data_IF_671190213390
#
_entry.id   IF_671190213390
#
_cell.length_a   1.000
_cell.length_b   1.000
_cell.length_c   1.000
_cell.angle_alpha   90.00
_cell.angle_beta   90.00
_cell.angle_gamma   90.00
#
_symmetry.space_group_name_H-M   'P 1'
#
loop_
_entity.id
_entity.type
_entity.pdbx_description
1 polymer ?
#
# COMPACT_ATOMS: atom_id res chain seq x y z
N UNK A 1 -18.97 -5.43 -1.09
CA UNK A 1 -19.71 -6.09 -1.18
C UNK A 1 -21.33 -5.76 -0.42
N UNK A 2 -21.42 -4.64 0.04
CA UNK A 2 -22.59 -4.36 0.80
C UNK A 2 -22.11 -3.63 1.90
N UNK A 3 -22.87 -2.50 2.27
CA UNK A 3 -23.12 -1.90 3.61
C UNK A 3 -22.29 -0.41 3.86
N UNK A 4 -21.96 0.00 4.82
CA UNK A 4 -20.93 1.20 4.85
C UNK A 4 -20.03 1.02 6.17
N UNK A 5 -18.86 1.30 6.21
CA UNK A 5 -17.48 1.12 7.49
C UNK A 5 -17.05 2.51 7.31
N UNK A 6 -17.36 2.74 8.95
CA UNK A 6 -16.74 3.81 9.27
C UNK A 6 -15.29 3.41 10.10
N UNK A 7 -14.67 4.01 10.07
CA UNK A 7 -13.11 3.72 10.96
C UNK A 7 -12.30 4.91 11.32
N UNK A 8 -11.11 4.80 11.42
CA UNK A 8 -9.94 5.81 11.94
C UNK A 8 -8.86 4.82 11.19
N UNK A 9 -7.81 5.73 10.13
CA UNK A 9 -6.70 5.00 9.89
C UNK A 9 -5.68 6.53 10.22
N UNK A 10 -4.59 5.65 11.08
CA UNK A 10 -3.70 6.65 11.29
C UNK A 10 -4.47 8.40 11.82
N UNK A 11 -5.44 8.01 13.04
CA UNK A 11 -5.59 9.07 13.59
C UNK A 11 -6.70 9.78 12.51
N UNK A 12 -6.83 9.77 11.63
CA UNK A 12 -7.65 10.21 10.24
C UNK A 12 -9.07 9.58 10.06
N UNK A 13 -10.30 9.86 10.09
CA UNK A 13 -11.23 9.69 9.49
C UNK A 13 -12.03 8.99 8.29
N UNK A 14 -12.04 7.62 8.34
CA UNK A 14 -12.53 7.05 6.52
C UNK A 14 -14.08 6.24 7.18
N UNK A 15 -14.44 6.20 5.46
CA UNK A 15 -16.03 5.56 5.42
C UNK A 15 -15.55 4.43 4.13
N UNK A 16 -15.72 3.51 4.34
CA UNK A 16 -15.95 2.73 3.37
C UNK A 16 -17.26 2.59 2.52
N UNK A 17 -17.30 2.17 1.20
CA UNK A 17 -19.24 1.94 1.12
C UNK A 17 -18.92 0.76 -0.20
N UNK A 18 -20.12 0.54 -0.30
CA UNK A 18 -20.35 -0.74 -1.12
C UNK A 18 -19.60 -0.03 -2.69
N UNK A 19 -18.38 -1.32 -3.30
CA UNK A 19 -17.71 -1.02 -4.43
C UNK A 19 -16.20 -0.58 -3.93
N UNK A 20 -15.79 -0.09 -3.09
CA UNK A 20 -14.85 0.87 -2.27
C UNK A 20 -13.69 -0.35 -2.43
N UNK A 21 -12.48 -0.25 -2.62
CA UNK A 21 -11.32 -1.28 -2.35
C UNK A 21 -10.59 -0.69 -1.35
N UNK A 22 -10.20 -1.44 0.34
CA UNK A 22 -9.26 -0.92 1.32
C UNK A 22 -8.11 -1.66 1.13
N UNK A 23 -6.49 -1.12 1.08
CA UNK A 23 -5.37 -1.67 1.11
C UNK A 23 -5.01 -1.40 2.61
N UNK A 24 -4.60 -2.20 3.08
CA UNK A 24 -3.65 -1.99 5.15
C UNK A 24 -2.41 -2.78 4.95
N UNK A 25 -1.35 -1.88 5.26
CA UNK A 25 0.19 -2.71 5.53
C UNK A 25 0.47 -2.47 6.36
N UNK A 26 -0.28 -2.01 7.46
CA UNK A 26 -0.06 -2.17 8.68
C UNK A 26 -1.22 -1.90 9.74
N UNK A 27 -1.99 -2.76 10.04
CA UNK A 27 -3.28 -3.40 10.79
C UNK A 27 -3.38 -2.44 12.10
N UNK A 28 -2.56 -1.95 12.34
CA UNK A 28 -2.20 -0.97 13.81
C UNK A 28 -2.70 -0.09 13.75
N UNK A 29 -2.97 0.72 12.49
CA UNK A 29 -3.30 2.03 12.15
C UNK A 29 -4.87 2.14 11.67
N UNK A 30 -5.30 0.79 11.82
CA UNK A 30 -6.95 1.13 11.93
C UNK A 30 -7.82 0.99 13.35
N UNK A 31 -8.26 1.43 13.57
CA UNK A 31 -8.91 1.84 14.87
C UNK A 31 -10.64 2.20 14.76
N UNK A 32 -10.83 2.34 15.78
CA UNK A 32 -12.53 2.86 15.62
C UNK A 32 -13.33 2.11 14.73
N UNK A 33 -13.34 1.07 14.03
CA UNK A 33 -13.97 0.40 13.27
C UNK A 33 -15.48 0.37 13.45
N UNK A 34 -16.49 1.09 13.05
CA UNK A 34 -18.16 1.07 12.73
C UNK A 34 -18.94 0.56 11.77
N UNK A 35 -18.93 -0.71 11.80
CA UNK A 35 -19.92 -1.65 10.50
C UNK A 35 -21.07 -0.90 10.89
N UNK A 36 -21.76 -0.99 9.77
CA UNK A 36 -23.30 -0.90 9.46
C UNK A 36 -23.91 -1.68 9.66
N UNK A 37 -25.76 -2.34 9.68
CA UNK A 37 -26.00 -3.81 9.94
C UNK A 37 -25.67 -5.17 8.78
N UNK A 38 -25.62 -4.13 7.64
CA UNK A 38 -25.70 -4.98 6.41
C UNK A 38 -24.16 -5.04 5.78
N UNK A 39 -23.24 -4.62 6.48
CA UNK A 39 -21.76 -4.33 6.38
C UNK A 39 -21.15 -6.09 5.86
N UNK A 40 -20.78 -5.96 4.40
CA UNK A 40 -20.23 -7.34 4.33
C UNK A 40 -19.07 -6.89 2.95
N UNK A 41 -18.06 -7.66 3.92
CA UNK A 41 -16.28 -7.60 2.91
C UNK A 41 -15.78 -8.80 2.61
N UNK A 42 -14.73 -8.95 1.35
CA UNK A 42 -14.42 -9.75 1.28
C UNK A 42 -12.41 -9.82 1.73
N UNK A 43 -11.92 -10.00 2.24
CA UNK A 43 -10.78 -9.87 2.84
C UNK A 43 -9.37 -10.69 2.04
N UNK A 44 -8.65 -10.51 1.83
CA UNK A 44 -7.22 -11.12 1.75
C UNK A 44 -6.14 -10.65 2.07
N UNK A 45 -5.39 -11.84 2.87
CA UNK A 45 -4.54 -11.46 3.72
C UNK A 45 -3.34 -12.57 3.56
N UNK A 46 -2.25 -11.88 3.43
CA UNK A 46 -0.54 -11.95 2.68
C UNK A 46 0.19 -11.11 3.99
N UNK A 47 0.89 -12.61 4.26
CA UNK A 47 2.02 -12.52 4.85
C UNK A 47 2.85 -11.65 4.37
N UNK A 48 4.03 -10.76 5.01
CA UNK A 48 4.96 -9.43 4.36
C UNK A 48 6.03 -10.27 3.50
N UNK A 49 6.23 -11.20 4.09
CA UNK A 49 7.49 -12.34 3.24
C UNK A 49 6.75 -13.04 1.72
N UNK A 50 5.28 -13.11 1.65
CA UNK A 50 5.31 -13.47 0.65
C UNK A 50 4.94 -12.62 0.16
N UNK A 51 4.24 -11.18 0.20
CA UNK A 51 3.88 -9.62 -0.75
C UNK A 51 4.99 -9.29 -1.19
N UNK A 52 6.20 -9.29 -0.56
CA UNK A 52 7.31 -9.11 -1.50
C UNK A 52 7.79 -10.03 -2.90
N UNK A 53 7.85 -11.05 -2.31
CA UNK A 53 8.33 -12.03 -3.86
C UNK A 53 7.08 -11.11 -4.65
N UNK A 54 5.80 -11.35 -4.38
CA UNK A 54 4.71 -10.36 -5.56
C UNK A 54 5.16 -9.22 -5.93
N UNK A 55 5.61 -8.28 -4.84
CA UNK A 55 5.84 -6.80 -5.66
C UNK A 55 6.61 -6.62 -6.62
N UNK A 56 6.17 -6.01 -7.83
CA UNK A 56 7.05 -5.84 -8.90
C UNK A 56 7.73 -4.53 -9.29
N UNK A 57 9.18 -4.82 -9.34
CA UNK A 57 10.22 -4.11 -9.10
C UNK A 57 9.81 -2.91 -10.64
N UNK A 58 9.20 -1.69 -10.07
CA UNK A 58 8.81 -0.76 -10.47
C UNK A 58 9.01 0.50 -9.74
N UNK A 59 9.32 1.18 -10.28
CA UNK A 59 9.00 3.14 -9.85
C UNK A 59 7.57 3.46 -9.31
N UNK A 60 6.85 2.67 -9.71
CA UNK A 60 4.82 2.97 -9.25
C UNK A 60 4.70 2.30 -7.98
N UNK A 61 5.35 1.14 -7.79
CA UNK A 61 4.71 0.38 -6.52
C UNK A 61 5.16 1.52 -4.98
N UNK A 62 6.48 2.64 -5.76
CA UNK A 62 6.84 3.39 -4.18
C UNK A 62 5.89 3.95 -3.96
N UNK A 63 5.30 5.02 -5.11
CA UNK A 63 4.39 6.15 -4.83
C UNK A 63 2.62 5.55 -4.60
N UNK A 64 2.32 4.09 -5.07
CA UNK A 64 1.04 3.50 -4.91
C UNK A 64 1.19 3.22 -3.24
N UNK A 65 2.49 2.77 -2.68
CA UNK A 65 2.55 2.27 -1.48
C UNK A 65 2.70 3.24 -0.26
N UNK A 66 3.45 4.45 -0.56
CA UNK A 66 3.23 5.87 0.32
C UNK A 66 1.93 6.71 0.31
N UNK A 67 0.89 6.35 -0.69
CA UNK A 67 -0.13 6.99 -0.72
C UNK A 67 -1.21 6.20 -0.10
N UNK A 68 -1.38 4.55 0.09
CA UNK A 68 -1.67 3.67 0.94
C UNK A 68 -1.57 4.24 2.60
N UNK A 69 -0.47 4.57 3.24
CA UNK A 69 -0.24 5.55 4.87
C UNK A 69 -0.88 6.58 5.05
N UNK A 70 -1.09 7.43 3.26
CA UNK A 70 -2.44 8.43 3.59
C UNK A 70 -3.63 8.66 3.82
N UNK A 71 -4.29 7.36 2.60
CA UNK A 71 -5.33 7.08 2.31
C UNK A 71 -5.06 5.70 2.01
N UNK A 72 -5.98 4.75 2.62
CA UNK A 72 -6.13 3.22 2.59
C UNK A 72 -6.95 2.75 1.24
N UNK A 73 -8.16 4.04 1.39
CA UNK A 73 -9.41 3.39 0.28
C UNK A 73 -9.29 4.31 -1.26
N UNK A 74 -9.76 3.19 -2.20
CA UNK A 74 -9.14 3.49 -3.01
C UNK A 74 -11.19 3.00 -3.38
N UNK A 75 -11.92 4.39 -4.22
CA UNK A 75 -13.16 4.83 -4.92
C UNK A 75 -12.53 3.95 -6.31
N UNK A 76 -13.42 2.94 -6.60
CA UNK A 76 -13.11 2.42 -7.49
C UNK A 76 -14.67 2.41 -8.69
N UNK A 77 -14.44 2.79 -10.06
CA UNK A 77 -15.39 3.02 -10.86
C UNK A 77 -15.98 1.71 -11.36
N UNK A 78 -16.89 1.39 -11.80
CA UNK A 78 -17.67 -0.37 -12.11
C UNK A 78 -16.70 -0.94 -13.21
N UNK A 79 -15.77 -0.56 -14.22
CA UNK A 79 -14.67 -1.48 -15.04
C UNK A 79 -13.60 -1.59 -13.81
N UNK A 80 -13.18 -0.75 -12.62
CA UNK A 80 -12.04 -1.26 -11.70
C UNK A 80 -12.63 -2.16 -10.67
N UNK A 81 -13.85 -2.30 -10.21
CA UNK A 81 -14.67 -2.91 -9.40
C UNK A 81 -14.65 -4.24 -10.17
N UNK A 82 -14.90 -4.62 -11.42
CA UNK A 82 -15.65 -5.85 -12.19
C UNK A 82 -14.14 -6.18 -11.86
N UNK A 83 -12.97 -5.56 -12.63
CA UNK A 83 -11.94 -6.25 -12.47
C UNK A 83 -11.27 -6.40 -10.80
N UNK A 84 -11.15 -5.62 -10.06
CA UNK A 84 -10.83 -6.69 -8.47
C UNK A 84 -11.93 -7.65 -8.42
N UNK A 85 -13.13 -7.51 -8.76
CA UNK A 85 -13.95 -9.07 -8.08
C UNK A 85 -12.91 -10.43 -9.30
N UNK A 86 -12.74 -9.93 -9.95
CA UNK A 86 -12.50 -11.05 -10.94
C UNK A 86 -11.04 -11.29 -10.54
N UNK A 87 -10.29 -10.27 -10.23
CA UNK A 87 -8.72 -10.95 -9.13
C UNK A 87 -9.00 -11.53 -7.79
N UNK A 88 -9.98 -11.18 -7.13
CA UNK A 88 -10.16 -11.72 -5.89
C UNK A 88 -10.98 -13.38 -5.92
N UNK A 89 -11.97 -13.46 -6.88
CA UNK A 89 -12.58 -14.74 -8.02
C UNK A 89 -11.16 -15.45 -8.33
N UNK A 90 -10.01 -15.02 -8.92
CA UNK A 90 -9.17 -15.66 -9.54
C UNK A 90 -8.35 -16.02 -8.18
N UNK A 91 -7.94 -15.51 -7.55
CA UNK A 91 -7.03 -15.70 -6.35
C UNK A 91 -7.42 -16.68 -5.34
N UNK A 92 -9.37 -16.70 -5.35
CA UNK A 92 -9.68 -18.05 -4.50
C UNK A 92 -9.77 -18.84 -4.87
N UNK A 93 -9.86 -19.15 -6.30
CA UNK A 93 -9.93 -20.23 -6.81
C UNK A 93 -9.10 -20.98 -6.64
N UNK A 94 -7.67 -20.02 -7.10
CA UNK A 94 -6.11 -20.69 -7.63
C UNK A 94 -6.12 -21.29 -5.55
N UNK A 95 -6.33 -20.51 -4.51
CA UNK A 95 -5.94 -20.96 -3.27
C UNK A 95 -6.77 -22.24 -2.52
N UNK A 96 -7.89 -22.47 -3.55
CA UNK A 96 -8.48 -23.63 -3.21
C UNK A 96 -7.84 -25.04 -3.42
N UNK A 97 -6.45 -24.86 -4.89
CA UNK A 97 -6.50 -26.07 -5.41
C UNK A 97 -4.94 -26.20 -5.57
N UNK A 98 -4.63 -26.46 -4.15
CA UNK A 98 -3.30 -26.65 -3.13
C UNK A 98 -2.34 -27.44 -3.71
N UNK A 99 -2.97 -28.62 -4.88
CA UNK A 99 -2.46 -29.79 -5.15
C UNK A 99 -1.91 -29.24 -6.71
N UNK A 100 -1.72 -28.55 -7.25
CA UNK A 100 -1.47 -27.81 -8.21
C UNK A 100 0.71 -27.45 -8.28
N UNK A 101 0.77 -28.47 -8.98
CA UNK A 101 2.25 -28.93 -9.25
C UNK A 101 3.62 -27.52 -8.66
N UNK A 102 3.03 -26.36 -9.78
CA UNK A 102 3.47 -24.86 -9.45
C UNK A 102 2.38 -24.05 -8.66
N UNK A 103 1.73 -24.68 -7.54
CA UNK A 103 0.54 -23.60 -7.12
C UNK A 103 1.87 -22.49 -6.06
N UNK A 104 2.77 -22.67 -5.74
CA UNK A 104 3.27 -20.93 -5.56
C UNK A 104 3.72 -20.40 -6.64
N UNK A 105 4.02 -20.20 -7.67
CA UNK A 105 4.11 -19.91 -8.89
C UNK A 105 3.11 -18.94 -9.15
N UNK A 106 1.84 -19.56 -8.98
CA UNK A 106 0.48 -19.63 -9.42
C UNK A 106 0.19 -18.51 -8.68
N UNK A 107 0.07 -18.63 -6.96
CA UNK A 107 -0.12 -17.92 -6.08
C UNK A 107 0.54 -16.21 -6.35
N UNK A 108 2.00 -16.12 -6.60
CA UNK A 108 2.95 -15.31 -6.84
C UNK A 108 2.01 -14.05 -8.06
N UNK A 109 1.88 -15.18 -9.13
CA UNK A 109 1.49 -14.41 -10.77
C UNK A 109 0.35 -13.48 -10.13
N UNK A 110 -0.82 -14.28 -9.64
CA UNK A 110 -2.08 -13.74 -9.33
C UNK A 110 -2.63 -13.16 -8.59
N UNK A 111 -1.15 -12.91 -7.51
CA UNK A 111 -1.19 -11.19 -6.28
C UNK A 111 -0.34 -10.66 -6.97
N UNK A 112 0.60 -10.90 -7.71
CA UNK A 112 1.14 -9.89 -8.44
C UNK A 112 0.32 -8.98 -9.38
N UNK A 113 -0.85 -9.58 -10.60
CA UNK A 113 -1.26 -9.15 -11.33
C UNK A 113 -2.66 -7.91 -10.38
N UNK A 114 -3.43 -8.65 -9.55
CA UNK A 114 -4.03 -8.11 -8.26
C UNK A 114 -3.31 -6.36 -8.27
N UNK A 115 -1.45 -6.53 -7.69
CA UNK A 115 -0.90 -5.64 -7.23
C UNK A 115 -1.00 -4.78 -8.60
N UNK A 116 -0.61 -5.32 -9.80
CA UNK A 116 -0.37 -4.18 -11.07
C UNK A 116 -1.21 -3.52 -11.15
N UNK A 117 -2.83 -4.47 -11.28
CA UNK A 117 -4.30 -3.37 -11.15
C UNK A 117 -4.32 -2.66 -10.43
N UNK A 118 -4.15 -2.74 -9.12
CA UNK A 118 -4.51 -1.41 -7.84
C UNK A 118 -3.72 -0.44 -8.70
N UNK A 119 -1.96 -0.98 -9.05
CA UNK A 119 -1.44 0.59 -9.21
C UNK A 119 -2.02 1.28 -10.60
N UNK A 120 -2.68 0.82 -11.39
CA UNK A 120 -3.39 0.80 -12.46
C UNK A 120 -3.87 2.02 -11.67
N UNK A 121 -5.13 1.50 -11.00
CA UNK A 121 -6.06 2.14 -10.39
C UNK A 121 -6.18 3.57 -9.76
N UNK A 122 -4.73 3.14 -8.98
CA UNK A 122 -3.85 4.72 -8.04
C UNK A 122 -3.80 5.31 -9.32
N UNK A 123 -3.41 4.58 -10.04
CA UNK A 123 -2.36 6.19 -11.53
C UNK A 123 -3.62 6.75 -11.92
N UNK A 124 -5.03 6.14 -12.21
CA UNK A 124 -5.97 7.01 -12.76
C UNK A 124 -6.59 7.78 -11.72
N UNK A 125 -6.85 7.61 -10.29
CA UNK A 125 -7.08 8.50 -9.00
C UNK A 125 -6.28 9.63 -8.87
N UNK A 126 -4.53 9.52 -8.64
CA UNK A 126 -4.10 10.39 -8.13
C UNK A 126 -3.05 10.77 -9.17
N UNK A 127 -3.38 10.30 -10.36
CA UNK A 127 -1.93 10.90 -11.84
C UNK A 127 -0.77 10.38 -12.03
N UNK A 128 -0.22 10.32 -12.78
CA UNK A 128 1.40 9.91 -13.38
C UNK A 128 2.24 10.92 -12.77
N UNK A 129 2.70 11.24 -11.62
CA UNK A 129 3.57 12.00 -11.53
C UNK A 129 4.99 10.93 -11.42
N UNK A 130 5.99 11.22 -12.64
CA UNK A 130 7.66 10.08 -13.04
C UNK A 130 8.26 10.82 -11.94
N UNK A 131 8.81 9.87 -10.66
CA UNK A 131 9.50 10.02 -9.56
C UNK A 131 10.87 9.05 -10.14
N UNK A 132 11.81 10.18 -9.86
CA UNK A 132 12.64 9.56 -10.60
C UNK A 132 13.66 8.00 -9.96
N UNK A 133 14.16 7.25 -10.65
CA UNK A 133 14.47 6.23 -9.88
C UNK A 133 15.52 6.32 -8.76
N UNK A 134 16.07 7.31 -8.54
CA UNK A 134 17.03 7.65 -7.47
C UNK A 134 16.12 8.21 -6.10
N UNK A 135 15.17 8.94 -6.49
CA UNK A 135 14.27 9.33 -5.64
C UNK A 135 13.49 8.39 -4.62
N UNK A 136 12.84 7.54 -5.81
CA UNK A 136 12.10 6.31 -5.46
C UNK A 136 13.10 5.28 -4.32
N UNK A 137 14.40 4.91 -4.36
CA UNK A 137 15.51 4.56 -3.73
C UNK A 137 15.82 4.57 -2.57
N UNK A 138 15.98 6.28 -2.46
CA UNK A 138 16.33 7.20 -1.38
C UNK A 138 14.66 6.78 -0.29
N UNK A 139 13.65 7.08 -0.91
CA UNK A 139 12.50 7.08 -0.01
C UNK A 139 12.25 5.32 0.38
N UNK A 140 12.31 4.67 -0.28
CA UNK A 140 12.34 3.17 -0.08
C UNK A 140 12.67 2.96 1.16
N UNK A 141 14.22 2.91 1.14
CA UNK A 141 15.24 3.04 2.45
C UNK A 141 14.59 3.69 3.39
N UNK A 142 14.30 4.60 3.65
CA UNK A 142 13.89 5.91 4.63
C UNK A 142 12.33 4.81 5.27
N UNK A 143 11.51 4.25 4.44
CA UNK A 143 10.83 3.99 4.78
C UNK A 143 11.14 2.63 5.19
N UNK A 144 11.98 1.76 4.94
CA UNK A 144 12.35 0.51 5.90
C UNK A 144 12.64 1.12 6.97
N UNK A 145 13.63 1.99 7.46
CA UNK A 145 14.08 2.12 8.27
C UNK A 145 13.53 2.53 9.64
N UNK A 146 12.24 3.54 9.17
CA UNK A 146 11.07 3.84 10.06
C UNK A 146 9.71 2.36 10.34
N UNK A 147 9.81 1.51 9.20
CA UNK A 147 9.31 0.17 9.62
C UNK A 147 10.01 -0.48 10.71
N UNK A 148 11.43 -0.99 10.30
CA UNK A 148 12.46 -1.36 11.39
C UNK A 148 12.31 -0.79 12.92
N UNK A 149 11.21 -0.05 12.72
CA UNK A 149 11.21 0.86 14.43
C UNK A 149 12.54 2.29 14.57
N UNK A 150 13.28 1.87 13.96
CA UNK A 150 14.34 3.38 14.33
C UNK A 150 13.84 4.92 14.74
N UNK A 151 12.86 4.87 14.47
CA UNK A 151 12.54 6.16 14.72
C UNK A 151 12.12 6.44 16.47
N UNK A 152 12.10 4.48 17.29
CA UNK A 152 11.78 4.79 18.37
C UNK A 152 13.77 5.35 18.99
N UNK A 153 14.72 4.76 18.49
CA UNK A 153 15.90 5.55 19.44
C UNK A 153 16.22 6.91 18.48
N UNK A 154 16.10 7.25 17.08
CA UNK A 154 16.68 8.49 16.52
C UNK A 154 15.23 8.84 16.05
N UNK A 155 15.18 10.02 16.21
CA UNK A 155 13.91 11.09 16.25
C UNK A 155 14.44 12.40 14.99
N UNK A 156 15.47 12.24 14.89
CA UNK A 156 16.40 13.27 14.07
C UNK A 156 16.40 13.14 12.68
N UNK A 157 16.18 13.66 11.36
CA UNK A 157 16.35 13.62 10.03
C UNK A 157 17.73 13.90 9.98
N UNK A 158 18.75 14.21 10.88
CA UNK A 158 20.04 13.87 10.21
C UNK A 158 20.95 12.88 10.22
N UNK A 159 20.47 12.14 11.66
CA UNK A 159 20.59 10.73 11.67
C UNK A 159 20.28 9.30 10.45
N UNK A 160 18.86 9.95 10.33
CA UNK A 160 18.39 9.31 8.75
C UNK A 160 19.40 9.48 7.48
N UNK A 161 19.65 10.95 7.24
CA UNK A 161 20.11 11.39 6.06
C UNK A 161 21.48 10.87 5.60
N UNK A 162 22.72 11.10 6.98
CA UNK A 162 23.54 10.00 7.51
C UNK A 162 23.48 8.73 6.90
N UNK A 163 22.67 7.74 7.51
CA UNK A 163 22.54 6.58 7.17
C UNK A 163 22.07 6.04 5.90
N UNK A 164 21.55 7.70 4.88
CA UNK A 164 21.26 7.51 3.51
C UNK A 164 22.10 7.45 2.43
N UNK A 165 23.62 8.26 3.22
CA UNK A 165 24.45 8.72 2.22
C UNK A 165 23.81 10.53 1.38
N UNK A 166 23.01 11.39 2.17
CA UNK A 166 22.44 12.20 1.96
C UNK A 166 22.46 13.03 2.60
N UNK A 167 22.43 14.75 2.82
CA UNK A 167 22.32 15.36 3.38
C UNK A 167 20.81 15.76 3.84
N UNK A 168 20.34 16.09 5.05
CA UNK A 168 19.26 16.50 6.15
C UNK A 168 18.28 17.51 5.24
N UNK A 169 18.85 17.83 4.38
CA UNK A 169 18.26 19.15 3.19
C UNK A 169 17.26 17.85 2.02
N UNK A 170 18.32 17.42 1.12
CA UNK A 170 17.81 16.39 -0.10
C UNK A 170 17.22 15.80 0.81
N UNK A 171 16.95 14.93 1.80
CA UNK A 171 16.45 13.62 2.35
C UNK A 171 15.03 14.23 2.57
N UNK A 172 15.28 15.56 2.97
CA UNK A 172 13.45 16.39 3.27
C UNK A 172 12.65 16.84 1.87
N UNK A 173 13.95 17.18 1.02
CA UNK A 173 13.28 17.16 -0.54
C UNK A 173 12.78 16.35 -1.36
N UNK A 174 13.28 15.09 -1.40
CA UNK A 174 12.72 13.71 -1.72
C UNK A 174 11.34 13.05 -1.16
N UNK A 175 11.63 12.97 0.42
CA UNK A 175 10.35 12.69 0.73
C UNK A 175 9.31 13.78 0.17
N UNK A 176 9.21 14.93 0.38
CA UNK A 176 8.51 16.06 -0.27
C UNK A 176 7.35 15.78 -1.33
N UNK A 177 8.94 15.42 -2.10
CA UNK A 177 9.02 15.62 -4.20
C UNK A 177 7.64 14.19 -3.61
N UNK A 178 7.99 13.14 -3.29
CA UNK A 178 7.27 11.96 -3.40
C UNK A 178 6.18 11.61 -2.46
N UNK A 179 6.01 12.25 -1.22
CA UNK A 179 4.60 12.04 -0.23
C UNK A 179 4.23 13.03 0.08
N UNK A 180 4.80 14.34 -0.55
CA UNK A 180 4.13 15.31 -0.13
C UNK A 180 4.78 16.26 1.18
N UNK A 181 4.70 15.28 2.25
CA UNK A 181 5.58 15.53 3.36
C UNK A 181 7.23 15.66 3.85
N UNK A 182 7.67 16.35 4.33
CA UNK A 182 9.14 16.85 5.05
C UNK A 182 9.38 15.34 5.40
N UNK A 183 10.37 14.94 5.43
CA UNK A 183 10.84 14.19 6.56
C UNK A 183 10.60 13.89 8.16
N UNK A 184 10.51 14.72 9.14
CA UNK A 184 10.13 15.31 9.52
C UNK A 184 8.98 14.64 10.42
N UNK A 185 7.84 14.64 9.01
CA UNK A 185 6.13 14.16 9.42
C UNK A 185 6.39 12.38 9.43
N UNK A 186 7.35 11.95 9.23
CA UNK A 186 7.60 10.81 8.86
C UNK A 186 7.73 10.09 10.16
N UNK A 187 9.12 10.65 10.75
CA UNK A 187 9.48 10.36 11.68
C UNK A 187 9.05 10.51 13.10
#
# INVERSE_FOLDING_TARGET
LGGACKFEFNGNPFELHEGDCMIVRKGKLVEKITPSADFKVKVIYVTPQFIELCTPQNNYGMKGQLSLFLNPVMRLDREQQDICKKDFENIEYRFNNENHNFYRDIMINVIQTMILDFFDFHSHIYGEEKISAQYASIMSKFLQMLEDGVYRQHRDVTYYASELCVTPKYLSEVTKKVSGYAANYWI
#
